data_IF_038223097522
#
_entry.id   IF_038223097522
#
_cell.length_a   1.000
_cell.length_b   1.000
_cell.length_c   1.000
_cell.angle_alpha   90.00
_cell.angle_beta   90.00
_cell.angle_gamma   90.00
#
_symmetry.space_group_name_H-M   'P 1'
#
loop_
_entity.id
_entity.type
_entity.pdbx_description
1 polymer ?
#
# COMPACT_ATOMS: atom_id res chain seq x y z
N UNK A 1 16.83 -55.60 30.03
CA UNK A 1 14.75 -54.32 29.80
C UNK A 1 15.27 -53.90 28.63
N UNK A 2 14.39 -53.83 28.14
CA UNK A 2 13.94 -53.12 26.60
C UNK A 2 14.29 -51.95 26.41
N UNK A 3 14.95 -51.30 25.71
CA UNK A 3 15.61 -49.99 24.85
C UNK A 3 14.27 -49.58 24.73
N UNK A 4 14.23 -48.61 25.51
CA UNK A 4 12.70 -47.70 25.15
C UNK A 4 13.16 -46.52 24.27
N UNK A 5 12.71 -46.90 23.60
CA UNK A 5 12.56 -45.66 22.07
C UNK A 5 12.04 -44.35 22.33
N UNK A 6 12.95 -43.62 21.65
CA UNK A 6 12.59 -41.81 21.64
C UNK A 6 11.21 -41.86 21.41
N UNK A 7 10.87 -42.57 20.31
CA UNK A 7 9.77 -42.38 19.93
C UNK A 7 8.16 -42.48 21.04
N UNK A 8 9.02 -43.30 21.92
CA UNK A 8 7.62 -43.89 23.06
C UNK A 8 7.81 -43.39 24.49
N UNK A 9 8.45 -42.10 24.45
CA UNK A 9 9.27 -41.64 25.25
C UNK A 9 8.06 -39.91 25.03
N UNK A 10 7.42 -40.26 26.16
CA UNK A 10 6.32 -39.00 26.56
C UNK A 10 7.34 -37.50 27.24
N UNK A 11 7.82 -37.76 27.80
CA UNK A 11 8.77 -36.67 28.70
C UNK A 11 9.79 -35.90 27.67
N UNK A 12 10.50 -36.94 26.50
CA UNK A 12 11.09 -36.43 25.54
C UNK A 12 10.26 -35.46 24.80
N UNK A 13 9.44 -35.92 24.15
CA UNK A 13 8.41 -34.90 23.58
C UNK A 13 7.46 -33.91 23.80
N UNK A 14 7.23 -33.91 25.34
CA UNK A 14 7.15 -32.97 25.92
C UNK A 14 8.08 -31.82 26.42
N UNK A 15 9.90 -32.26 26.58
CA UNK A 15 10.53 -31.12 26.41
C UNK A 15 10.86 -30.31 24.87
N UNK A 16 10.70 -31.39 24.37
CA UNK A 16 10.77 -30.93 22.76
C UNK A 16 9.54 -30.26 21.81
N UNK A 17 8.60 -30.54 22.43
CA UNK A 17 7.26 -28.99 22.13
C UNK A 17 7.49 -28.27 23.12
N UNK A 18 7.96 -28.41 24.53
CA UNK A 18 8.09 -26.81 25.01
C UNK A 18 9.39 -26.04 24.21
N UNK A 19 10.28 -26.36 23.71
CA UNK A 19 11.82 -26.17 23.59
C UNK A 19 11.28 -25.68 21.59
N UNK A 20 10.71 -25.98 21.02
CA UNK A 20 11.04 -25.82 19.59
C UNK A 20 9.75 -24.24 19.97
N UNK A 21 8.68 -24.51 20.82
CA UNK A 21 7.68 -23.50 20.96
C UNK A 21 8.45 -22.07 21.64
N UNK A 22 9.20 -22.34 22.44
CA UNK A 22 10.30 -21.43 23.35
C UNK A 22 10.54 -20.71 22.61
N UNK A 23 11.48 -21.48 21.67
CA UNK A 23 12.78 -20.91 20.46
C UNK A 23 11.99 -20.28 19.44
N UNK A 24 10.72 -21.13 18.79
CA UNK A 24 10.13 -20.54 17.63
C UNK A 24 9.23 -19.02 18.32
N UNK A 25 8.65 -18.88 19.32
CA UNK A 25 8.42 -18.10 20.06
C UNK A 25 8.97 -16.39 20.07
N UNK A 26 10.48 -16.79 20.69
CA UNK A 26 11.67 -16.09 20.61
C UNK A 26 12.03 -15.70 19.20
N UNK A 27 12.02 -16.47 18.26
CA UNK A 27 12.37 -15.99 17.15
C UNK A 27 11.38 -14.89 16.34
N UNK A 28 10.08 -15.29 16.84
CA UNK A 28 8.80 -14.41 15.98
C UNK A 28 8.97 -13.00 16.63
N UNK A 29 9.30 -12.80 18.12
CA UNK A 29 8.99 -11.20 18.63
C UNK A 29 10.32 -10.96 18.39
N UNK A 30 11.55 -11.79 17.78
CA UNK A 30 13.10 -10.48 17.64
C UNK A 30 12.20 -10.40 16.01
N UNK A 31 11.76 -11.36 14.94
CA UNK A 31 11.35 -10.82 13.58
C UNK A 31 10.49 -9.52 14.05
N UNK A 32 9.25 -9.89 14.59
CA UNK A 32 8.42 -8.58 15.15
C UNK A 32 9.34 -7.25 15.21
N UNK A 33 9.98 -6.93 16.29
CA UNK A 33 11.03 -6.02 16.40
C UNK A 33 11.81 -5.70 14.91
N UNK A 34 12.36 -6.10 14.73
CA UNK A 34 13.06 -6.14 12.82
C UNK A 34 12.59 -5.79 12.01
N UNK A 35 10.98 -6.28 12.12
CA UNK A 35 9.97 -5.54 10.83
C UNK A 35 9.44 -4.40 10.99
N UNK A 36 8.93 -3.98 12.60
CA UNK A 36 8.86 -2.81 12.84
C UNK A 36 9.55 -1.85 12.45
N UNK A 37 10.72 -1.75 12.75
CA UNK A 37 11.76 -0.98 12.36
C UNK A 37 11.99 -0.89 10.56
N UNK A 38 11.86 -1.95 9.88
CA UNK A 38 11.96 -1.74 8.89
C UNK A 38 10.80 -0.96 7.98
N UNK A 39 9.47 -0.95 8.67
CA UNK A 39 7.87 -0.61 7.82
C UNK A 39 7.95 0.69 8.78
N UNK A 40 9.05 1.02 9.07
CA UNK A 40 8.45 2.65 10.04
C UNK A 40 8.52 3.36 9.10
N UNK A 41 7.31 4.16 8.49
CA UNK A 41 7.67 5.22 8.31
C UNK A 41 8.61 6.42 8.17
N UNK A 42 9.18 6.76 7.05
CA UNK A 42 9.75 8.13 6.73
C UNK A 42 9.31 9.26 7.17
N UNK A 43 10.15 10.92 7.39
CA UNK A 43 9.96 11.81 7.59
C UNK A 43 10.32 12.87 6.28
N UNK A 44 9.74 13.60 6.32
CA UNK A 44 10.52 14.70 5.10
C UNK A 44 11.68 15.25 5.73
N UNK A 45 12.72 14.59 5.92
CA UNK A 45 14.18 14.98 6.49
C UNK A 45 14.59 14.41 5.29
N UNK A 46 14.11 12.92 5.38
CA UNK A 46 14.66 11.38 5.02
C UNK A 46 14.47 11.88 3.44
N UNK A 47 13.57 12.17 2.78
CA UNK A 47 13.10 12.95 1.33
C UNK A 47 13.88 13.65 0.85
N UNK A 48 14.54 14.71 1.92
CA UNK A 48 14.82 16.32 1.20
C UNK A 48 16.49 15.42 1.18
N UNK A 49 16.60 14.36 1.97
CA UNK A 49 17.95 13.65 2.16
C UNK A 49 18.42 13.06 1.18
N UNK A 50 17.29 13.00 -0.39
CA UNK A 50 17.53 11.44 -0.77
C UNK A 50 16.98 9.94 -0.30
N UNK A 51 17.08 10.02 1.38
CA UNK A 51 16.44 8.97 1.59
C UNK A 51 15.12 8.05 1.37
N UNK A 52 15.35 7.07 0.30
CA UNK A 52 14.36 6.23 0.14
C UNK A 52 14.23 5.13 1.36
N UNK A 53 13.05 5.43 2.41
CA UNK A 53 13.04 4.09 3.51
C UNK A 53 11.65 3.03 2.58
N UNK A 54 11.67 1.95 3.42
CA UNK A 54 10.59 1.21 2.48
C UNK A 54 9.09 1.94 2.56
N UNK A 55 8.63 2.83 3.47
CA UNK A 55 7.79 3.57 3.39
C UNK A 55 8.30 4.84 3.66
N UNK A 56 8.36 5.34 2.70
CA UNK A 56 8.26 6.52 2.44
C UNK A 56 7.54 8.03 3.53
N UNK A 57 8.13 8.86 3.66
CA UNK A 57 7.24 10.09 4.31
C UNK A 57 5.80 10.24 3.84
N UNK A 58 5.39 11.29 4.29
CA UNK A 58 3.94 11.27 4.17
C UNK A 58 3.43 12.59 2.86
N UNK A 59 4.70 13.46 2.54
CA UNK A 59 5.04 14.50 1.89
C UNK A 59 5.39 14.03 0.55
N UNK A 60 5.67 12.60 0.37
CA UNK A 60 5.59 12.01 -0.57
C UNK A 60 4.39 12.11 -1.69
N UNK A 61 3.55 12.41 -1.74
CA UNK A 61 2.43 12.88 -2.69
C UNK A 61 2.77 14.32 -3.23
N UNK A 62 3.59 14.79 -2.67
CA UNK A 62 4.21 16.51 -3.41
C UNK A 62 5.01 15.77 -4.45
N UNK A 63 5.39 14.89 -5.10
CA UNK A 63 6.34 14.62 -6.06
C UNK A 63 6.40 13.30 -6.89
N UNK A 64 6.67 13.22 -8.06
CA UNK A 64 6.68 12.25 -8.75
C UNK A 64 7.18 11.02 -8.30
N UNK A 65 6.22 10.26 -8.87
CA UNK A 65 7.11 8.37 -8.32
C UNK A 65 6.66 7.93 -9.70
N UNK A 66 8.15 7.39 -10.10
CA UNK A 66 8.21 6.58 -10.86
C UNK A 66 8.46 4.78 -10.59
N UNK A 67 8.62 4.10 -11.38
CA UNK A 67 9.81 2.97 -11.24
C UNK A 67 10.14 2.28 -11.71
N UNK A 68 11.85 2.44 -11.82
CA UNK A 68 12.95 2.20 -12.53
C UNK A 68 13.70 1.08 -12.47
N UNK A 69 13.93 0.16 -13.40
CA UNK A 69 14.83 -1.30 -12.82
C UNK A 69 16.36 -0.88 -12.74
N UNK A 70 16.34 -1.29 -11.14
CA UNK A 70 17.84 -1.38 -10.22
C UNK A 70 18.24 -2.23 -10.72
N UNK A 71 19.61 -1.84 -11.15
CA UNK A 71 20.30 -3.55 -11.57
C UNK A 71 20.85 -4.31 -10.81
N UNK A 72 21.04 -3.46 -9.25
CA UNK A 72 21.81 -4.02 -8.20
C UNK A 72 20.71 -4.85 -7.67
N UNK A 73 19.35 -4.94 -7.66
CA UNK A 73 18.20 -5.53 -7.16
C UNK A 73 17.55 -6.42 -8.07
N UNK A 74 17.90 -6.33 -9.59
CA UNK A 74 17.04 -7.05 -10.57
C UNK A 74 15.78 -6.74 -10.28
N UNK A 75 15.03 -5.73 -9.85
CA UNK A 75 13.59 -5.78 -9.89
C UNK A 75 13.51 -4.07 -10.06
N UNK A 76 12.08 -3.41 -10.48
CA UNK A 76 11.67 -2.57 -10.62
C UNK A 76 11.47 -1.59 -9.39
N UNK A 77 12.15 -0.25 -8.83
CA UNK A 77 12.19 0.53 -7.38
C UNK A 77 11.28 1.84 -7.67
N UNK A 78 11.11 2.08 -6.38
CA UNK A 78 10.18 3.85 -6.85
C UNK A 78 11.35 4.10 -6.55
N UNK A 79 11.06 5.38 -7.76
CA UNK A 79 11.95 6.68 -7.60
C UNK A 79 11.00 7.82 -7.46
N UNK A 80 11.88 8.72 -6.09
CA UNK A 80 10.60 10.18 -6.23
C UNK A 80 11.47 10.77 -7.14
N UNK A 81 11.03 11.34 -7.75
CA UNK A 81 11.81 12.47 -8.80
C UNK A 81 11.23 14.01 -8.32
N UNK A 82 10.99 15.21 -8.94
CA UNK A 82 10.84 16.39 -9.12
C UNK A 82 8.86 16.89 -8.65
N UNK A 83 9.36 17.88 -7.74
CA UNK A 83 7.61 17.93 -7.35
C UNK A 83 6.50 18.52 -8.43
N UNK A 84 5.29 17.39 -7.98
CA UNK A 84 4.46 17.15 -9.03
C UNK A 84 2.94 17.95 -8.15
N UNK A 85 1.98 18.40 -8.60
CA UNK A 85 0.62 18.86 -8.23
C UNK A 85 0.01 17.93 -7.87
N UNK A 86 -0.64 17.82 -6.64
CA UNK A 86 -1.61 16.63 -6.30
C UNK A 86 -2.81 17.79 -5.86
N UNK A 87 -3.76 17.66 -6.66
CA UNK A 87 -4.80 18.50 -6.27
C UNK A 87 -4.65 19.85 -6.45
N UNK A 88 -3.94 20.00 -7.16
CA UNK A 88 -3.87 21.71 -7.34
C UNK A 88 -2.00 21.99 -6.92
N UNK A 89 -2.17 21.53 -5.72
CA UNK A 89 -1.10 21.76 -4.79
C UNK A 89 -0.03 20.91 -4.49
N UNK A 90 1.31 21.26 -4.67
CA UNK A 90 2.47 20.55 -4.03
C UNK A 90 3.90 20.69 -3.11
N UNK A 91 2.72 21.31 -2.09
CA UNK A 91 3.22 21.96 -1.21
C UNK A 91 2.45 21.47 0.48
N UNK A 92 2.04 20.43 0.55
CA UNK A 92 1.09 19.66 1.59
C UNK A 92 2.14 19.45 2.55
N UNK A 93 2.45 20.21 3.77
CA UNK A 93 2.90 19.71 5.04
C UNK A 93 2.80 18.28 5.32
N UNK A 94 3.71 17.70 6.23
CA UNK A 94 3.95 16.98 7.01
C UNK A 94 2.74 16.17 7.45
N UNK A 95 2.03 17.38 8.18
CA UNK A 95 0.70 16.85 8.87
C UNK A 95 -0.38 16.80 8.18
N UNK A 96 -0.77 17.75 7.37
CA UNK A 96 -1.32 17.58 6.41
C UNK A 96 -1.88 16.56 5.26
N UNK A 97 -0.58 16.14 4.82
CA UNK A 97 -0.10 15.06 4.50
C UNK A 97 -0.62 14.03 5.00
N UNK A 98 0.08 13.61 6.37
CA UNK A 98 -0.43 12.49 7.07
C UNK A 98 -1.81 12.29 7.33
N UNK A 99 -2.74 13.33 7.66
CA UNK A 99 -4.29 13.20 7.80
C UNK A 99 -4.33 13.00 6.66
N UNK A 100 -4.31 13.00 5.12
CA UNK A 100 -4.94 12.58 4.11
C UNK A 100 -4.45 11.28 4.07
N UNK A 101 -3.23 10.70 4.36
CA UNK A 101 -3.19 8.93 4.16
C UNK A 101 -3.79 8.46 5.67
N UNK A 102 -4.07 9.11 6.43
CA UNK A 102 -4.62 8.41 7.62
C UNK A 102 -5.80 7.99 6.99
N UNK A 103 -7.28 9.27 6.29
CA UNK A 103 -8.39 9.36 6.10
C UNK A 103 -8.54 8.41 5.06
N UNK A 104 -7.36 8.34 3.58
CA UNK A 104 -7.24 7.46 2.54
C UNK A 104 -7.42 5.57 3.38
N UNK A 105 -6.51 5.62 4.26
CA UNK A 105 -6.34 4.07 4.86
C UNK A 105 -7.01 4.08 5.16
N UNK A 106 -8.13 4.67 6.02
CA UNK A 106 -9.16 4.10 6.85
C UNK A 106 -10.49 4.19 5.83
N UNK A 107 -10.33 5.03 5.11
CA UNK A 107 -11.35 4.80 4.04
C UNK A 107 -11.06 3.20 3.31
N UNK A 108 -9.94 3.20 2.60
CA UNK A 108 -10.07 1.54 2.52
C UNK A 108 -10.12 0.43 3.05
N UNK A 109 -9.86 0.82 4.50
CA UNK A 109 -10.07 -0.45 5.12
C UNK A 109 -12.04 -0.60 5.91
N UNK A 110 -12.29 0.55 5.72
CA UNK A 110 -14.18 0.81 5.76
C UNK A 110 -14.92 0.43 4.77
N UNK A 111 -14.49 1.33 3.63
CA UNK A 111 -14.87 0.36 2.33
C UNK A 111 -14.37 -1.33 2.09
N UNK A 112 -13.65 -1.89 2.86
CA UNK A 112 -13.13 -3.19 2.39
C UNK A 112 -12.54 -3.57 0.88
N UNK A 113 -11.61 -2.79 0.61
CA UNK A 113 -11.41 -2.63 -0.68
C UNK A 113 -10.48 -4.12 -0.75
N UNK A 114 -9.98 -4.71 -0.10
CA UNK A 114 -9.06 -5.32 0.08
C UNK A 114 -10.32 -6.82 0.15
N UNK A 115 -11.35 -6.79 0.49
CA UNK A 115 -12.46 -8.06 -0.47
C UNK A 115 -12.54 -8.12 -1.16
N UNK A 116 -12.21 -7.33 -2.88
CA UNK A 116 -12.08 -6.99 -4.35
C UNK A 116 -10.83 -7.31 -4.71
N UNK A 117 -9.74 -6.50 -3.98
CA UNK A 117 -8.90 -5.96 -4.55
C UNK A 117 -7.09 -6.73 -3.49
N UNK A 118 -6.68 -6.84 -4.20
CA UNK A 118 -5.31 -6.70 -3.19
C UNK A 118 -4.11 -5.62 -2.77
N UNK A 119 -3.89 -5.23 -1.93
CA UNK A 119 -2.98 -4.18 -1.64
C UNK A 119 -1.29 -4.97 -1.63
N UNK A 120 -0.36 -4.59 -1.64
CA UNK A 120 1.09 -4.95 -1.80
C UNK A 120 0.55 -6.51 -1.54
N UNK A 121 0.05 -7.20 -2.85
CA UNK A 121 -0.18 -8.55 -2.83
C UNK A 121 -1.16 -9.44 -1.98
N UNK A 122 -1.34 -8.76 -0.95
CA UNK A 122 -2.41 -9.31 -0.33
C UNK A 122 -4.01 -8.51 -0.73
N UNK A 123 -5.13 -9.62 -0.03
CA UNK A 123 -6.13 -9.24 -0.78
C UNK A 123 -7.19 -10.46 -1.19
N UNK A 124 -8.11 -9.79 -1.98
CA UNK A 124 -8.84 -10.59 -3.13
C UNK A 124 -8.65 -10.59 -4.98
N UNK A 125 -8.76 -11.41 -5.37
CA UNK A 125 -8.58 -11.49 -6.41
C UNK A 125 -10.04 -10.94 -7.76
N UNK A 126 -10.99 -10.65 -7.15
CA UNK A 126 -11.78 -9.97 -8.25
C UNK A 126 -11.55 -8.95 -8.94
N UNK A 127 -11.13 -7.93 -8.37
CA UNK A 127 -10.65 -6.77 -9.15
C UNK A 127 -8.59 -6.55 -9.00
N UNK A 128 -8.18 -5.53 -9.72
CA UNK A 128 -6.98 -5.95 -9.92
C UNK A 128 -6.47 -4.93 -8.91
N UNK A 129 -4.53 -5.64 -8.67
CA UNK A 129 -4.07 -5.28 -7.55
C UNK A 129 -3.49 -3.07 -7.46
N UNK A 130 -3.95 -3.25 -6.67
CA UNK A 130 -4.11 -1.33 -6.22
C UNK A 130 -2.78 -0.56 -5.68
N UNK A 131 -1.36 -1.78 -5.38
CA UNK A 131 -0.22 -1.31 -4.90
C UNK A 131 0.21 -0.50 -5.89
N UNK A 132 0.48 -0.47 -7.20
CA UNK A 132 0.46 0.34 -8.42
C UNK A 132 -0.15 1.13 -8.79
N UNK A 133 -1.43 1.27 -8.38
CA UNK A 133 -2.80 2.18 -9.24
C UNK A 133 -2.54 3.74 -9.74
N UNK A 134 -2.12 3.97 -8.56
CA UNK A 134 -1.10 5.50 -8.89
C UNK A 134 -0.69 6.18 -10.75
N UNK A 135 0.38 4.54 -10.85
CA UNK A 135 1.14 4.38 -11.66
C UNK A 135 0.62 4.36 -13.43
N UNK A 136 -1.07 3.36 -13.19
CA UNK A 136 -1.39 2.89 -14.61
C UNK A 136 -1.77 3.70 -15.34
N UNK A 137 -1.14 3.61 -16.62
CA UNK A 137 -1.33 4.52 -17.74
C UNK A 137 -2.63 5.11 -18.00
N UNK A 138 -3.28 4.04 -17.75
CA UNK A 138 -5.08 4.70 -18.31
C UNK A 138 -5.68 5.78 -17.37
N UNK A 139 -5.18 6.17 -16.31
CA UNK A 139 -5.13 7.35 -15.39
C UNK A 139 -4.42 8.89 -16.14
N UNK A 140 -3.27 8.46 -16.78
CA UNK A 140 -2.24 9.22 -17.60
C UNK A 140 -3.05 10.23 -18.69
N UNK A 141 -2.12 11.01 -18.83
CA UNK A 141 -2.86 12.18 -20.55
C UNK A 141 -3.31 11.33 -21.40
N UNK A 142 -2.45 10.24 -21.64
CA UNK A 142 -2.91 9.65 -23.28
C UNK A 142 -3.84 8.54 -22.48
N UNK A 143 -4.59 8.09 -21.48
CA UNK A 143 -5.15 7.23 -20.81
C UNK A 143 -6.76 7.65 -20.96
N UNK A 144 -7.68 6.86 -21.08
CA UNK A 144 -9.12 6.69 -21.35
C UNK A 144 -9.66 7.42 -20.04
N UNK A 145 -9.31 7.29 -18.93
CA UNK A 145 -9.83 7.81 -17.73
C UNK A 145 -10.30 9.23 -17.10
N UNK A 146 -9.21 10.11 -17.97
CA UNK A 146 -9.42 11.79 -17.46
C UNK A 146 -10.06 12.07 -18.52
N UNK A 147 -11.00 11.38 -19.90
CA UNK A 147 -11.48 11.84 -21.03
C UNK A 147 -13.04 11.43 -19.89
N UNK A 148 -12.91 10.06 -19.68
CA UNK A 148 -14.58 9.22 -19.37
C UNK A 148 -14.95 9.66 -17.85
N UNK A 149 -13.68 10.71 -16.86
CA UNK A 149 -14.60 11.62 -16.02
C UNK A 149 -14.63 12.52 -15.84
N UNK A 150 -14.02 12.88 -16.99
CA UNK A 150 -14.50 14.50 -18.12
C UNK A 150 -13.44 15.58 -16.73
N UNK A 151 -12.39 14.84 -15.93
CA UNK A 151 -11.20 15.99 -15.34
C UNK A 151 -10.08 15.45 -15.89
N UNK A 152 -9.37 16.95 -16.08
CA UNK A 152 -8.38 17.13 -16.45
C UNK A 152 -6.84 16.59 -15.72
N UNK A 153 -7.61 15.95 -14.22
CA UNK A 153 -5.90 15.56 -13.63
C UNK A 153 -6.07 13.90 -13.68
N UNK A 154 -4.56 13.94 -12.80
CA UNK A 154 -5.05 12.09 -12.70
C UNK A 154 -5.73 11.82 -11.76
N UNK A 155 -5.48 12.47 -10.62
CA UNK A 155 -5.62 12.20 -8.85
C UNK A 155 -7.59 12.93 -8.91
N UNK A 156 -8.06 13.70 -10.04
CA UNK A 156 -9.48 14.51 -9.65
C UNK A 156 -10.13 12.68 -10.69
N UNK A 157 -9.29 12.42 -11.63
CA UNK A 157 -10.01 11.27 -12.36
C UNK A 157 -9.87 9.84 -11.37
N UNK A 158 -9.10 9.60 -10.84
CA UNK A 158 -9.39 8.72 -9.44
C UNK A 158 -10.51 9.24 -8.80
N UNK A 159 -10.36 10.51 -8.23
CA UNK A 159 -11.51 10.51 -7.14
C UNK A 159 -13.07 10.28 -7.55
N UNK A 160 -13.37 10.97 -8.63
CA UNK A 160 -14.46 10.87 -9.15
C UNK A 160 -14.81 9.42 -9.98
N UNK A 161 -14.16 8.62 -10.37
CA UNK A 161 -14.47 7.61 -10.31
C UNK A 161 -14.40 6.73 -9.34
N UNK A 162 -14.02 6.82 -7.89
CA UNK A 162 -14.03 6.10 -6.47
C UNK A 162 -15.41 6.54 -6.10
N UNK A 163 -16.15 7.97 -6.71
CA UNK A 163 -17.20 8.24 -6.15
C UNK A 163 -18.18 8.00 -7.16
N UNK A 164 -18.00 7.26 -8.39
CA UNK A 164 -18.99 6.72 -9.16
C UNK A 164 -18.86 6.02 -9.91
N UNK A 165 -18.37 5.24 -9.51
CA UNK A 165 -17.26 3.86 -10.30
C UNK A 165 -18.87 3.19 -11.33
N UNK A 166 -19.61 2.89 -10.68
CA UNK A 166 -20.77 2.71 -11.87
C UNK A 166 -21.04 3.21 -13.01
N UNK A 167 -20.95 4.33 -13.57
CA UNK A 167 -20.84 5.32 -13.97
C UNK A 167 -19.70 5.01 -15.57
N UNK A 168 -18.72 4.41 -15.10
CA UNK A 168 -17.32 4.47 -15.98
C UNK A 168 -17.22 2.81 -15.68
N UNK A 169 -17.72 1.99 -16.99
CA UNK A 169 -17.78 0.93 -16.84
C UNK A 169 -16.57 0.64 -17.80
N UNK A 170 -15.77 0.13 -16.86
CA UNK A 170 -14.09 -0.24 -17.77
C UNK A 170 -14.04 -1.91 -17.83
N UNK A 171 -14.63 -2.58 -17.27
CA UNK A 171 -14.25 -4.27 -17.25
C UNK A 171 -15.84 -4.84 -16.65
N UNK A 172 -16.15 -5.85 -17.46
CA UNK A 172 -17.37 -7.01 -17.23
C UNK A 172 -17.51 -7.21 -15.07
N UNK A 173 -16.23 -6.92 -14.46
CA UNK A 173 -15.93 -7.03 -13.06
C UNK A 173 -16.62 -5.37 -12.72
N UNK A 174 -17.47 -4.59 -12.14
CA UNK A 174 -17.77 -3.35 -11.45
C UNK A 174 -17.94 -3.16 -10.32
N UNK A 175 -17.00 -2.12 -9.91
CA UNK A 175 -17.11 -1.72 -8.41
C UNK A 175 -18.39 -1.54 -8.05
N UNK A 176 -18.48 -1.95 -6.97
CA UNK A 176 -20.13 -1.74 -6.24
C UNK A 176 -19.90 0.22 -5.96
N UNK A 177 -21.35 0.62 -5.86
CA UNK A 177 -21.20 2.25 -5.52
C UNK A 177 -20.62 2.00 -3.93
N UNK A 178 -19.86 2.51 -3.20
CA UNK A 178 -19.60 1.95 -1.54
C UNK A 178 -19.98 3.41 -0.75
N UNK A 179 -20.56 4.64 -1.58
CA UNK A 179 -20.99 5.69 -0.68
C UNK A 179 -20.06 6.52 -0.35
N UNK A 180 -18.36 6.15 -1.00
CA UNK A 180 -17.00 7.25 -0.69
C UNK A 180 -17.84 8.74 -1.26
N UNK A 181 -17.12 9.46 -0.30
CA UNK A 181 -17.49 10.72 -0.57
C UNK A 181 -16.05 11.32 -0.97
N UNK A 182 -16.41 12.76 -1.66
CA UNK A 182 -15.37 13.55 -2.39
C UNK A 182 -13.84 13.73 -1.11
N UNK A 183 -13.91 13.82 0.39
CA UNK A 183 -12.82 14.12 1.00
C UNK A 183 -12.25 12.41 0.98
N UNK A 184 -13.23 11.56 1.40
CA UNK A 184 -12.81 10.22 1.17
C UNK A 184 -11.67 9.97 0.02
N UNK A 185 -12.58 10.41 -0.95
CA UNK A 185 -12.30 9.63 -2.38
C UNK A 185 -10.21 10.40 -2.53
N UNK A 186 -10.42 11.94 -2.19
CA UNK A 186 -9.15 12.55 -2.10
C UNK A 186 -7.88 11.88 -1.17
N UNK A 187 -8.63 11.31 0.03
CA UNK A 187 -7.97 10.88 0.73
C UNK A 187 -7.47 9.11 0.67
N UNK A 188 -8.09 8.60 -0.53
CA UNK A 188 -8.24 7.24 -0.96
C UNK A 188 -6.88 7.04 -2.01
N UNK A 189 -7.03 8.43 -2.71
CA UNK A 189 -6.15 8.96 -3.96
C UNK A 189 -4.49 9.11 -3.37
N UNK A 190 -4.50 9.83 -2.12
CA UNK A 190 -3.53 10.39 -1.50
C UNK A 190 -2.65 8.99 -1.03
N UNK A 191 -3.36 8.06 -0.46
CA UNK A 191 -3.00 6.86 -0.16
C UNK A 191 -2.63 5.79 -1.08
N UNK A 192 -3.61 6.01 -2.09
CA UNK A 192 -2.79 4.98 -3.46
C UNK A 192 -2.09 5.80 -3.95
N UNK A 193 -1.40 7.32 -4.01
CA UNK A 193 -0.05 8.10 -4.18
C UNK A 193 1.11 7.66 -3.60
N UNK A 194 0.82 7.22 -1.99
CA UNK A 194 1.85 6.83 -1.18
C UNK A 194 2.34 5.15 -1.26
N UNK A 195 1.80 4.54 -1.89
CA UNK A 195 2.27 3.23 -1.57
C UNK A 195 3.04 3.07 -3.08
#
# INVERSE_FOLDING_TARGET
MAKKSVWSDNRFWQRTAAWITGFASVLLIWLTFDTNAQIAMGNDSDLKNGVTKRVPGPTVINYKITYEMDKKRQHEVPVIGEKEKFFGRDDYSEEEATELLHLGKLGSQSKNCMNCHTLLGNGAYYAPDLTKAWLDPAWGPTGSMQAMTGKSTKEEAMAEFLQNPSQYPTHARMMPNLGITAEEAKGLVAFLKHM
#
